data_IF_141089667012
#
_entry.id   IF_141089667012
#
_cell.length_a   1.000
_cell.length_b   1.000
_cell.length_c   1.000
_cell.angle_alpha   90.00
_cell.angle_beta   90.00
_cell.angle_gamma   90.00
#
_symmetry.space_group_name_H-M   'P 1'
#
loop_
_entity.id
_entity.type
_entity.pdbx_description
1 polymer ?
#
# COMPACT_ATOMS: atom_id res chain seq x y z
N UNK A 1 3.16 -8.13 25.28
CA UNK A 1 2.15 -7.58 24.46
C UNK A 1 0.90 -8.18 24.73
N UNK A 2 -0.12 -7.01 24.76
CA UNK A 2 -1.16 -7.22 25.53
C UNK A 2 -2.39 -7.30 24.09
N UNK A 3 -3.18 -8.48 23.97
CA UNK A 3 -3.60 -8.30 22.52
C UNK A 3 -5.41 -8.75 22.94
N UNK A 4 -6.11 -8.61 22.19
CA UNK A 4 -7.74 -9.01 22.75
C UNK A 4 -7.92 -10.39 22.40
N UNK A 5 -7.59 -10.63 20.93
CA UNK A 5 -7.55 -12.07 20.79
C UNK A 5 -6.42 -13.01 21.42
N UNK A 6 -6.60 -14.44 21.10
CA UNK A 6 -5.09 -15.35 20.82
C UNK A 6 -4.69 -15.04 19.40
N UNK A 7 -3.71 -15.01 19.38
CA UNK A 7 -3.45 -15.61 17.86
C UNK A 7 -3.05 -16.97 17.62
N UNK A 8 -3.22 -17.46 16.57
CA UNK A 8 -3.07 -18.38 15.99
C UNK A 8 -1.41 -18.84 16.07
N UNK A 9 -1.10 -19.86 16.50
CA UNK A 9 0.43 -20.30 16.96
C UNK A 9 1.18 -18.88 18.09
N UNK A 10 0.38 -18.76 19.44
CA UNK A 10 0.94 -17.75 20.09
C UNK A 10 2.17 -17.99 20.85
N UNK A 11 2.94 -19.55 21.02
CA UNK A 11 4.51 -19.67 20.69
C UNK A 11 4.75 -18.96 19.77
N UNK A 12 4.72 -19.82 19.14
CA UNK A 12 5.64 -19.13 17.43
C UNK A 12 6.07 -17.46 16.96
N UNK A 13 4.74 -16.85 17.31
CA UNK A 13 4.40 -15.15 17.61
C UNK A 13 5.18 -14.69 18.56
N UNK A 14 5.47 -15.42 19.62
CA UNK A 14 6.00 -14.89 20.76
C UNK A 14 7.38 -14.80 20.53
N UNK A 15 7.87 -15.78 20.24
CA UNK A 15 9.83 -16.02 19.93
C UNK A 15 9.92 -15.07 18.69
N UNK A 16 9.09 -15.06 17.26
CA UNK A 16 9.68 -14.16 16.61
C UNK A 16 9.63 -12.81 16.88
N UNK A 17 8.69 -12.37 17.72
CA UNK A 17 8.77 -11.39 18.01
C UNK A 17 9.49 -10.47 19.50
N UNK A 18 9.90 -11.77 19.95
CA UNK A 18 11.34 -11.76 20.96
C UNK A 18 12.76 -11.57 19.93
N UNK A 19 13.02 -12.50 18.78
CA UNK A 19 13.29 -11.62 18.24
C UNK A 19 14.23 -10.33 17.38
N UNK A 20 12.85 -10.11 16.84
CA UNK A 20 12.80 -8.89 16.29
C UNK A 20 12.88 -8.06 17.46
N UNK A 21 12.51 -7.79 18.48
CA UNK A 21 12.58 -6.69 19.31
C UNK A 21 13.93 -6.80 20.14
N UNK A 22 14.88 -8.15 20.16
CA UNK A 22 15.62 -8.27 20.73
C UNK A 22 15.70 -8.53 22.50
N UNK A 23 14.72 -8.38 22.42
CA UNK A 23 14.16 -8.74 24.50
C UNK A 23 12.87 -9.21 24.53
N UNK A 24 12.62 -10.44 25.96
CA UNK A 24 11.53 -11.03 26.26
C UNK A 24 10.24 -10.56 25.81
N UNK A 25 9.36 -10.99 24.69
CA UNK A 25 7.70 -10.79 24.40
C UNK A 25 6.92 -11.82 25.07
N UNK A 26 6.22 -11.39 25.91
CA UNK A 26 5.22 -12.14 26.69
C UNK A 26 4.06 -11.86 25.92
N UNK A 27 3.29 -12.82 25.31
CA UNK A 27 2.04 -12.89 24.82
C UNK A 27 0.67 -12.65 26.00
N UNK A 28 0.01 -11.64 26.43
CA UNK A 28 -1.14 -11.80 27.62
C UNK A 28 -2.39 -11.14 26.87
N UNK A 29 -2.94 -12.25 26.43
CA UNK A 29 -4.37 -12.42 26.11
C UNK A 29 -5.50 -11.68 27.16
N UNK A 30 -6.30 -10.83 26.95
CA UNK A 30 -7.43 -10.32 27.45
C UNK A 30 -8.40 -10.12 26.41
N UNK A 31 -9.46 -11.19 26.58
CA UNK A 31 -11.09 -10.43 26.06
C UNK A 31 -11.40 -9.19 26.28
N UNK A 32 -11.74 -8.83 27.49
CA UNK A 32 -12.31 -7.52 28.24
C UNK A 32 -11.48 -7.20 28.74
N UNK A 33 -11.89 -5.56 27.59
CA UNK A 33 -11.24 -4.28 27.90
C UNK A 33 -11.52 -3.08 29.71
N UNK A 34 -11.90 -4.83 30.66
CA UNK A 34 -12.25 -3.57 32.17
C UNK A 34 -11.23 -4.48 33.12
N UNK A 35 -10.48 -5.71 33.09
CA UNK A 35 -9.80 -6.41 34.20
C UNK A 35 -8.03 -5.99 34.12
N UNK A 36 -8.11 -5.12 34.91
CA UNK A 36 -6.42 -5.60 35.40
C UNK A 36 -5.49 -4.26 34.73
N UNK A 37 -4.70 -4.02 35.46
CA UNK A 37 -3.29 -2.95 35.25
C UNK A 37 -3.50 -2.71 33.78
N UNK A 38 -3.29 -3.83 32.83
CA UNK A 38 -3.47 -4.06 31.13
C UNK A 38 -4.80 -3.22 30.62
N UNK A 39 -5.65 -3.01 30.99
CA UNK A 39 -6.75 -2.74 30.26
C UNK A 39 -7.07 -1.37 30.12
N UNK A 40 -6.44 -0.42 30.35
CA UNK A 40 -6.29 0.89 29.91
C UNK A 40 -5.10 1.25 28.49
N UNK A 41 -4.35 0.28 28.73
CA UNK A 41 -3.52 0.16 27.22
C UNK A 41 -3.84 -0.60 25.99
N UNK A 42 -5.00 -1.45 26.59
CA UNK A 42 -5.83 -2.31 25.43
C UNK A 42 -6.70 -1.24 24.78
N UNK A 43 -7.44 -0.80 25.21
CA UNK A 43 -8.60 0.14 25.21
C UNK A 43 -7.87 1.38 24.19
N UNK A 44 -6.96 2.34 24.40
CA UNK A 44 -5.83 3.04 24.06
C UNK A 44 -5.57 2.49 22.70
N UNK A 45 -5.22 1.35 22.90
CA UNK A 45 -4.55 0.34 21.34
C UNK A 45 -5.72 0.29 20.37
N UNK A 46 -6.98 -0.35 20.51
CA UNK A 46 -7.98 -0.85 20.05
C UNK A 46 -8.67 0.80 19.49
N UNK A 47 -8.83 2.03 19.98
CA UNK A 47 -9.16 3.21 19.79
C UNK A 47 -8.79 3.65 18.32
N UNK A 48 -6.85 3.58 19.04
CA UNK A 48 -6.14 3.83 17.79
C UNK A 48 -6.31 3.20 16.44
N UNK A 49 -6.16 1.28 16.89
CA UNK A 49 -6.24 0.63 15.60
C UNK A 49 -8.07 1.56 14.79
N UNK A 50 -8.92 1.89 15.68
CA UNK A 50 -10.32 2.13 15.23
C UNK A 50 -10.21 3.59 14.45
N UNK A 51 -9.37 4.48 14.61
CA UNK A 51 -9.13 5.66 14.56
C UNK A 51 -8.28 5.73 13.10
N UNK A 52 -7.86 4.61 13.22
CA UNK A 52 -6.56 4.53 11.70
C UNK A 52 -7.18 3.85 10.93
N UNK A 53 -8.19 2.80 10.94
CA UNK A 53 -9.07 2.12 9.81
C UNK A 53 -9.88 3.28 9.41
N UNK A 54 -11.05 3.94 10.16
CA UNK A 54 -11.42 4.89 10.07
C UNK A 54 -11.17 6.15 8.78
N UNK A 55 -9.60 7.00 8.80
CA UNK A 55 -9.07 7.69 8.21
C UNK A 55 -8.70 6.64 6.91
N UNK A 56 -8.41 5.63 7.10
CA UNK A 56 -7.25 4.76 5.70
C UNK A 56 -9.26 4.53 5.03
N UNK A 57 -10.28 4.16 5.50
CA UNK A 57 -11.36 4.33 4.67
C UNK A 57 -12.10 5.25 3.97
N UNK A 58 -11.60 6.58 4.89
CA UNK A 58 -12.66 7.88 4.81
C UNK A 58 -11.41 8.68 3.30
N UNK A 59 -10.21 8.24 3.57
CA UNK A 59 -9.13 8.69 2.35
C UNK A 59 -9.36 7.94 1.28
N UNK A 60 -10.05 6.22 1.18
CA UNK A 60 -10.12 5.50 -0.13
C UNK A 60 -11.77 6.05 -0.51
N UNK A 61 -12.52 6.49 0.45
CA UNK A 61 -13.77 6.61 -0.05
C UNK A 61 -13.97 8.01 -1.32
N UNK A 62 -13.05 9.13 0.10
CA UNK A 62 -13.06 10.21 -1.23
C UNK A 62 -12.17 10.20 -2.09
N UNK A 63 -10.73 9.68 -2.67
CA UNK A 63 -10.22 8.93 -3.43
C UNK A 63 -10.97 8.33 -4.52
N UNK A 64 -12.56 7.65 -4.19
CA UNK A 64 -12.74 7.06 -5.24
C UNK A 64 -14.23 8.10 -6.20
N UNK A 65 -14.20 8.76 -5.40
CA UNK A 65 -15.27 9.91 -5.76
C UNK A 65 -14.36 11.02 -6.80
N UNK A 66 -13.10 11.25 -6.55
CA UNK A 66 -12.14 11.93 -7.25
C UNK A 66 -11.83 10.82 -8.51
N UNK A 67 -11.53 9.71 -8.65
CA UNK A 67 -11.12 9.21 -9.52
C UNK A 67 -12.73 8.74 -11.22
N UNK A 68 -13.48 9.05 -10.47
CA UNK A 68 -14.85 8.61 -10.79
C UNK A 68 -15.06 10.19 -11.67
N UNK A 69 -14.82 11.41 -10.58
CA UNK A 69 -14.54 12.48 -11.57
C UNK A 69 -13.62 12.63 -12.71
N UNK A 70 -12.81 12.06 -12.35
CA UNK A 70 -11.51 11.85 -13.67
C UNK A 70 -11.78 11.09 -14.91
N UNK A 71 -12.47 10.28 -14.65
CA UNK A 71 -12.82 8.96 -16.06
C UNK A 71 -14.27 10.12 -16.54
N UNK A 72 -15.07 10.49 -16.07
CA UNK A 72 -15.63 11.49 -16.85
C UNK A 72 -15.26 12.48 -17.78
N UNK A 73 -14.19 13.24 -16.77
CA UNK A 73 -13.45 14.35 -17.49
C UNK A 73 -12.12 14.09 -18.58
N UNK A 74 -11.76 12.57 -18.78
CA UNK A 74 -10.99 12.16 -19.35
C UNK A 74 -12.13 11.32 -20.58
N UNK A 75 -13.44 11.38 -20.52
CA UNK A 75 -14.13 9.68 -21.03
C UNK A 75 -13.89 8.44 -20.84
N UNK A 76 -12.92 8.08 -19.65
CA UNK A 76 -12.90 7.03 -19.66
C UNK A 76 -14.32 5.76 -19.33
N UNK A 77 -14.43 4.35 -19.38
CA UNK A 77 -15.43 3.53 -19.41
C UNK A 77 -15.60 3.22 -17.52
N UNK A 78 -14.61 3.08 -17.08
CA UNK A 78 -13.94 2.82 -15.73
C UNK A 78 -12.94 3.87 -15.10
N UNK A 79 -13.56 4.12 -14.24
CA UNK A 79 -12.46 4.57 -13.06
C UNK A 79 -11.35 3.51 -12.76
N UNK A 80 -10.32 4.79 -13.27
CA UNK A 80 -8.66 4.29 -12.71
C UNK A 80 -8.69 3.64 -11.88
N UNK A 81 -8.22 2.65 -11.64
CA UNK A 81 -7.84 1.87 -10.56
C UNK A 81 -6.28 2.03 -10.31
N UNK A 82 -5.80 2.29 -10.73
CA UNK A 82 -4.09 2.89 -10.78
C UNK A 82 -3.30 3.65 -11.84
N UNK A 83 -3.04 5.07 -10.93
CA UNK A 83 -2.49 6.40 -11.74
C UNK A 83 -1.35 5.81 -10.83
N UNK A 84 -0.45 6.38 -12.39
CA UNK A 84 0.86 6.82 -12.63
C UNK A 84 1.56 8.11 -13.13
N UNK A 85 1.91 8.80 -12.28
CA UNK A 85 2.47 10.16 -12.32
C UNK A 85 4.23 9.75 -12.58
N UNK A 86 4.27 10.51 -13.60
CA UNK A 86 5.92 10.43 -14.56
C UNK A 86 6.34 12.39 -14.32
N UNK A 87 7.25 12.40 -13.68
CA UNK A 87 7.99 13.57 -13.78
C UNK A 87 9.25 13.74 -13.69
N UNK A 88 9.65 14.76 -14.55
CA UNK A 88 11.02 14.64 -15.24
C UNK A 88 11.93 16.21 -15.04
N UNK A 89 12.99 16.26 -14.31
CA UNK A 89 14.21 16.88 -13.63
C UNK A 89 14.88 16.92 -13.64
N UNK A 90 15.18 18.18 -14.60
CA UNK A 90 16.28 18.34 -14.94
C UNK A 90 16.99 19.24 -14.05
N UNK A 91 18.32 19.48 -13.71
CA UNK A 91 19.21 20.48 -12.75
C UNK A 91 20.64 20.61 -14.01
N UNK A 92 20.48 21.71 -13.77
CA UNK A 92 21.67 22.60 -15.10
C UNK A 92 23.22 21.94 -14.40
N UNK A 93 23.62 20.83 -15.54
CA UNK A 93 24.69 20.59 -15.41
C UNK A 93 24.92 19.45 -14.86
N UNK A 94 23.42 18.50 -14.09
CA UNK A 94 23.67 17.05 -13.26
C UNK A 94 22.95 16.18 -14.38
N UNK A 95 22.88 14.79 -13.81
CA UNK A 95 22.00 13.82 -14.57
C UNK A 95 20.37 14.08 -14.91
N UNK A 96 20.05 13.88 -15.62
CA UNK A 96 18.71 14.03 -15.79
C UNK A 96 17.65 13.00 -15.06
N UNK A 97 16.85 12.94 -14.27
CA UNK A 97 16.00 12.34 -13.44
C UNK A 97 14.57 12.06 -13.75
N UNK A 98 14.03 10.71 -13.85
CA UNK A 98 12.51 10.45 -14.24
C UNK A 98 12.24 9.63 -12.76
N UNK A 99 11.17 10.38 -12.11
CA UNK A 99 10.33 10.01 -11.37
C UNK A 99 9.05 9.08 -11.05
N UNK A 100 8.79 8.14 -11.31
CA UNK A 100 7.73 7.40 -11.16
C UNK A 100 6.94 7.55 -9.54
N UNK A 101 5.35 8.37 -9.81
CA UNK A 101 4.70 7.81 -8.45
C UNK A 101 3.47 7.04 -8.92
N UNK A 102 3.43 6.35 -8.12
CA UNK A 102 1.72 5.23 -8.14
C UNK A 102 0.91 5.78 -7.10
N UNK A 103 -0.58 5.37 -7.46
CA UNK A 103 -1.71 6.05 -6.93
C UNK A 103 -2.40 4.33 -7.03
N UNK A 104 -2.92 3.91 -5.91
CA UNK A 104 -3.79 2.80 -6.04
C UNK A 104 -4.90 2.80 -5.41
N UNK A 105 -5.67 3.08 -6.36
CA UNK A 105 -7.55 3.69 -5.49
C UNK A 105 -7.52 4.98 -4.93
N UNK A 106 -6.51 5.35 -5.27
CA UNK A 106 -6.28 7.07 -5.28
C UNK A 106 -5.69 7.52 -3.83
N UNK A 107 -4.97 6.23 -3.47
CA UNK A 107 -3.94 6.38 -2.31
C UNK A 107 -2.63 6.03 -2.66
N UNK A 108 -1.73 6.85 -1.95
CA UNK A 108 -0.14 6.83 -2.63
C UNK A 108 0.67 5.41 -2.04
N UNK A 109 1.16 4.68 -3.65
CA UNK A 109 1.14 3.37 -3.16
C UNK A 109 2.77 3.31 -3.60
N UNK A 110 3.23 3.40 -1.85
CA UNK A 110 5.00 3.60 -1.99
C UNK A 110 6.08 2.82 -2.84
N UNK A 111 5.52 1.26 -2.32
CA UNK A 111 6.09 0.38 -3.34
C UNK A 111 6.11 -0.04 -4.70
N UNK A 112 5.17 0.93 -5.41
CA UNK A 112 5.48 1.27 -6.78
C UNK A 112 6.11 2.57 -6.97
N UNK A 113 6.72 2.80 -6.63
CA UNK A 113 7.77 4.48 -6.91
C UNK A 113 8.58 4.03 -7.79
N UNK A 114 9.13 4.77 -8.80
CA UNK A 114 10.69 4.34 -9.02
C UNK A 114 11.06 5.46 -9.71
N UNK A 115 12.58 5.49 -9.71
CA UNK A 115 13.47 6.82 -10.00
C UNK A 115 14.36 5.90 -11.10
N UNK A 116 14.48 6.81 -12.53
CA UNK A 116 15.24 6.61 -13.30
C UNK A 116 16.56 7.71 -13.97
N UNK A 117 17.19 7.32 -14.12
CA UNK A 117 18.68 7.95 -14.09
C UNK A 117 18.72 7.49 -15.81
N UNK A 118 17.95 8.77 -15.89
CA UNK A 118 18.15 9.07 -17.82
C UNK A 118 19.51 9.53 -18.28
N UNK A 119 19.67 8.75 -19.88
CA UNK A 119 21.07 8.72 -20.25
C UNK A 119 21.32 9.35 -21.53
N UNK A 120 20.11 10.46 -21.67
CA UNK A 120 20.26 11.19 -23.21
C UNK A 120 21.09 11.88 -23.20
N UNK A 121 21.70 11.43 -23.99
CA UNK A 121 23.19 12.86 -23.95
C UNK A 121 22.84 14.27 -24.40
N UNK A 122 21.38 14.26 -24.69
CA UNK A 122 20.88 15.48 -25.16
C UNK A 122 20.40 16.36 -23.86
N UNK A 123 21.09 17.42 -23.18
CA UNK A 123 21.00 17.95 -22.18
C UNK A 123 19.38 18.80 -22.58
N UNK A 124 18.81 19.20 -22.33
CA UNK A 124 17.13 19.50 -21.93
C UNK A 124 16.35 18.80 -23.04
N UNK A 125 16.12 17.83 -23.28
CA UNK A 125 15.12 17.64 -24.35
C UNK A 125 14.60 16.55 -23.49
N UNK A 126 13.35 17.02 -22.56
CA UNK A 126 12.34 16.68 -21.93
C UNK A 126 11.54 15.24 -22.50
N UNK A 127 11.23 15.33 -24.01
CA UNK A 127 10.17 14.42 -25.06
C UNK A 127 11.44 12.95 -24.58
N UNK A 128 12.82 13.13 -25.39
CA UNK A 128 13.46 11.72 -25.34
C UNK A 128 13.76 11.58 -24.00
N UNK A 129 13.83 11.97 -22.75
CA UNK A 129 13.57 11.49 -21.57
C UNK A 129 12.67 10.99 -20.68
N UNK A 130 11.29 11.27 -21.24
CA UNK A 130 9.88 10.94 -21.15
C UNK A 130 10.30 9.62 -21.69
N UNK A 131 10.02 9.32 -23.08
CA UNK A 131 10.30 8.38 -24.15
C UNK A 131 10.92 7.55 -23.64
N UNK A 132 12.10 7.49 -22.93
CA UNK A 132 13.35 6.52 -22.39
C UNK A 132 12.79 5.90 -21.06
N UNK A 133 11.92 7.01 -20.27
CA UNK A 133 11.50 6.53 -18.88
C UNK A 133 10.28 5.52 -19.19
N UNK A 134 9.14 5.88 -19.89
CA UNK A 134 8.53 4.94 -20.67
C UNK A 134 8.66 3.97 -21.66
N UNK A 135 9.38 4.02 -22.07
CA UNK A 135 10.05 2.75 -22.66
C UNK A 135 10.52 1.43 -21.42
N UNK A 136 11.39 1.62 -20.45
CA UNK A 136 12.01 1.16 -19.88
C UNK A 136 10.89 0.65 -18.69
N UNK A 137 9.76 1.44 -18.62
CA UNK A 137 9.01 1.48 -17.29
C UNK A 137 7.77 0.01 -17.91
N UNK A 138 7.33 0.13 -19.81
CA UNK A 138 6.72 -0.86 -20.26
C UNK A 138 7.55 -1.98 -20.33
N UNK A 139 9.04 -2.01 -20.91
CA UNK A 139 9.74 -2.96 -21.54
C UNK A 139 9.30 -4.54 -20.66
N UNK A 140 8.97 -3.76 -19.24
CA UNK A 140 9.01 -5.34 -18.47
C UNK A 140 7.38 -5.98 -18.72
N UNK A 141 6.62 -5.33 -18.76
CA UNK A 141 5.17 -5.51 -18.94
C UNK A 141 4.71 -6.55 -20.23
N UNK A 142 6.06 -6.44 -21.73
CA UNK A 142 5.62 -6.83 -22.69
C UNK A 142 6.10 -8.36 -22.63
N UNK A 143 6.81 -8.85 -21.47
CA UNK A 143 7.47 -9.80 -21.18
C UNK A 143 6.73 -11.36 -20.59
N UNK A 144 5.70 -10.74 -20.47
CA UNK A 144 4.36 -11.91 -19.64
C UNK A 144 4.28 -11.71 -18.86
N UNK A 145 5.65 -11.30 -17.79
CA UNK A 145 5.74 -10.66 -16.55
C UNK A 145 4.54 -9.46 -16.09
N UNK A 146 3.57 -9.61 -15.69
CA UNK A 146 2.61 -8.40 -15.48
C UNK A 146 3.28 -7.51 -15.15
N UNK A 147 3.51 -6.31 -15.35
CA UNK A 147 3.79 -5.02 -15.35
C UNK A 147 3.28 -4.91 -13.73
N UNK A 148 4.23 -4.76 -13.13
CA UNK A 148 3.71 -4.56 -11.81
C UNK A 148 2.80 -3.19 -11.25
N UNK A 149 1.38 -3.66 -12.01
CA UNK A 149 -0.11 -3.06 -11.94
C UNK A 149 0.36 -3.08 -10.09
N UNK A 150 -0.06 -2.07 -9.54
CA UNK A 150 -0.60 -2.54 -7.89
C UNK A 150 -1.27 -3.27 -7.41
N UNK A 151 -1.32 -4.24 -7.62
CA UNK A 151 -1.75 -5.78 -7.20
C UNK A 151 -2.65 -5.75 -5.78
N UNK A 152 -4.15 -5.26 -5.98
CA UNK A 152 -4.82 -5.50 -4.25
C UNK A 152 -4.04 -6.73 -4.22
N UNK A 153 -3.72 -7.13 -2.80
CA UNK A 153 -3.84 -7.91 -2.38
C UNK A 153 -4.99 -8.38 -2.38
N UNK A 154 -5.58 -9.02 -2.77
CA UNK A 154 -7.24 -9.86 -2.32
C UNK A 154 -7.43 -10.20 -1.22
N UNK A 155 -7.29 -9.66 0.14
CA UNK A 155 -8.13 -10.29 1.13
C UNK A 155 -9.82 -10.28 0.81
N UNK A 156 -9.75 -11.31 0.47
CA UNK A 156 -11.25 -11.91 0.32
C UNK A 156 -11.53 -12.79 1.89
N UNK A 157 -12.41 -12.02 1.93
CA UNK A 157 -12.99 -12.49 3.59
C UNK A 157 -14.03 -12.98 3.10
N UNK A 158 -13.81 -14.82 3.21
CA UNK A 158 -14.89 -15.54 3.07
C UNK A 158 -14.97 -16.05 4.45
N UNK A 159 -16.06 -15.20 5.12
CA UNK A 159 -16.35 -16.06 6.04
C UNK A 159 -17.72 -16.52 6.46
N UNK A 160 -18.00 -17.97 6.30
CA UNK A 160 -19.20 -18.80 6.47
C UNK A 160 -20.21 -18.85 5.86
N UNK A 161 -20.60 -20.12 5.56
CA UNK A 161 -21.97 -20.64 5.78
C UNK A 161 -21.79 -22.26 5.69
N UNK A 162 -21.82 -22.70 7.10
CA UNK A 162 -21.85 -24.12 7.40
C UNK A 162 -23.35 -24.29 6.69
N UNK A 163 -22.84 -25.73 6.06
CA UNK A 163 -24.04 -27.23 5.90
C UNK A 163 -24.03 -28.37 6.50
N UNK A 164 -23.80 -28.98 7.75
CA UNK A 164 -23.58 -29.62 7.96
C UNK A 164 -25.11 -30.58 8.28
N UNK A 165 -24.72 -31.70 7.56
CA UNK A 165 -25.87 -33.24 7.91
C UNK A 165 -27.04 -33.49 6.80
N UNK A 166 -27.56 -34.29 6.63
CA UNK A 166 -27.48 -35.73 7.45
C UNK A 166 -26.64 -36.79 6.86
#
# INVERSE_FOLDING_TARGET
MVLPLEPEGSAGVAEWLTELRGKEVRIVVKPEPGEGSAAPLLAMAMENARHAFREKRMAVASAGGQAEALARALDMEEPPRTIECVDISHHAGAETVGAVVCLLDGVAYKPGYKGFHVRTENTGDDYRAMYEVLSRRFRRGRTGRRAGSCRTSSWSTEAEASSTSP
#
